data_IF_978955137547
#
_entry.id   IF_978955137547
#
_cell.length_a   1.000
_cell.length_b   1.000
_cell.length_c   1.000
_cell.angle_alpha   90.00
_cell.angle_beta   90.00
_cell.angle_gamma   90.00
#
_symmetry.space_group_name_H-M   'P 1'
#
loop_
_entity.id
_entity.type
_entity.pdbx_description
1 polymer ?
#
# COMPACT_ATOMS: atom_id res chain seq x y z
N UNK A 1 -17.30 -12.44 21.12
CA UNK A 1 -17.19 -12.63 19.94
C UNK A 1 -15.93 -11.74 19.42
N UNK A 2 -15.22 -12.46 18.48
CA UNK A 2 -14.10 -11.55 17.94
C UNK A 2 -14.42 -10.43 16.59
N UNK A 3 -14.19 -8.65 17.14
CA UNK A 3 -14.22 -8.21 16.41
C UNK A 3 -13.79 -7.91 14.89
N UNK A 4 -14.50 -7.67 14.23
CA UNK A 4 -13.42 -7.52 12.59
C UNK A 4 -11.97 -6.68 12.70
N UNK A 5 -12.12 -5.59 13.35
CA UNK A 5 -10.85 -4.99 13.81
C UNK A 5 -9.87 -5.88 14.23
N UNK A 6 -9.95 -6.97 15.20
CA UNK A 6 -8.80 -7.51 15.76
C UNK A 6 -8.36 -8.67 14.85
N UNK A 7 -9.13 -9.08 13.91
CA UNK A 7 -9.14 -9.79 12.74
C UNK A 7 -8.16 -9.24 11.79
N UNK A 8 -8.44 -8.30 11.15
CA UNK A 8 -7.29 -7.04 10.44
C UNK A 8 -6.44 -6.65 10.97
N UNK A 9 -6.34 -6.61 12.54
CA UNK A 9 -4.97 -6.23 12.99
C UNK A 9 -4.25 -7.29 13.02
N UNK A 10 -4.68 -8.44 12.79
CA UNK A 10 -3.63 -9.96 13.03
C UNK A 10 -3.05 -9.92 11.44
N UNK A 11 -3.73 -9.49 10.42
CA UNK A 11 -3.61 -9.69 8.86
C UNK A 11 -2.14 -9.19 8.79
N UNK A 12 -1.19 -10.44 7.94
CA UNK A 12 0.35 -9.62 7.68
C UNK A 12 0.34 -10.36 6.49
N UNK A 13 0.30 -9.82 5.46
CA UNK A 13 0.53 -10.03 3.78
C UNK A 13 1.94 -10.71 3.14
N UNK A 14 2.17 -11.61 3.07
CA UNK A 14 3.23 -12.62 2.81
C UNK A 14 4.13 -11.41 1.92
N UNK A 15 3.45 -10.71 0.80
CA UNK A 15 4.05 -9.74 0.32
C UNK A 15 4.82 -8.59 1.45
N UNK A 16 6.19 -7.75 0.71
CA UNK A 16 6.60 -6.85 2.09
C UNK A 16 5.97 -5.82 1.10
N UNK A 17 5.44 -4.89 2.47
CA UNK A 17 4.66 -4.12 1.63
C UNK A 17 5.49 -2.71 2.57
N UNK A 18 5.44 -1.56 1.26
CA UNK A 18 6.73 -0.67 1.93
C UNK A 18 5.47 0.98 1.93
N UNK A 19 5.73 1.51 2.94
CA UNK A 19 4.56 3.15 2.78
C UNK A 19 5.91 4.04 2.15
N UNK A 20 5.34 4.72 1.23
CA UNK A 20 6.05 5.86 1.08
C UNK A 20 5.50 7.16 1.36
N UNK A 21 5.60 7.90 2.14
CA UNK A 21 4.92 9.45 2.71
C UNK A 21 5.88 10.99 2.12
N UNK A 22 4.88 11.54 2.26
CA UNK A 22 5.62 12.81 2.03
C UNK A 22 4.24 13.94 0.87
N UNK A 23 5.10 14.71 -0.03
CA UNK A 23 4.28 15.52 -0.72
C UNK A 23 3.74 14.66 -1.75
N UNK A 24 2.55 14.88 -2.61
CA UNK A 24 2.51 13.62 -4.16
C UNK A 24 3.04 13.50 -4.50
N UNK A 25 4.32 14.77 -5.12
CA UNK A 25 4.70 14.39 -6.37
C UNK A 25 6.20 13.80 -5.81
N UNK A 26 6.33 13.94 -4.83
CA UNK A 26 7.73 13.21 -4.38
C UNK A 26 7.31 12.08 -4.20
N UNK A 27 5.95 11.61 -3.48
CA UNK A 27 5.72 10.09 -3.43
C UNK A 27 5.65 9.48 -4.52
N UNK A 28 4.85 9.82 -5.65
CA UNK A 28 4.73 9.24 -7.19
C UNK A 28 5.84 8.81 -8.09
N UNK A 29 7.18 10.05 -7.22
CA UNK A 29 8.10 9.66 -8.14
C UNK A 29 8.66 8.46 -7.32
N UNK A 30 9.22 8.75 -6.33
CA UNK A 30 9.27 7.86 -5.46
C UNK A 30 9.16 5.90 -5.42
N UNK A 31 8.25 6.47 -5.54
CA UNK A 31 6.70 4.95 -6.08
C UNK A 31 7.35 4.24 -6.87
N UNK A 32 7.66 5.18 -8.17
CA UNK A 32 7.51 4.76 -9.29
C UNK A 32 9.22 3.79 -9.81
N UNK A 33 9.78 4.64 -9.01
CA UNK A 33 11.41 4.58 -8.99
C UNK A 33 11.48 3.33 -8.10
N UNK A 34 11.21 3.35 -7.28
CA UNK A 34 11.32 2.04 -6.14
C UNK A 34 10.60 0.92 -7.10
N UNK A 35 9.68 0.79 -7.83
CA UNK A 35 8.79 -0.11 -8.47
C UNK A 35 10.14 -0.61 -9.59
N UNK A 36 10.55 0.32 -9.96
CA UNK A 36 11.44 0.00 -11.56
C UNK A 36 12.51 -0.44 -11.28
N UNK A 37 13.29 -0.48 -9.89
CA UNK A 37 14.60 -0.72 -9.16
C UNK A 37 13.91 -2.34 -8.62
N UNK A 38 13.12 -2.36 -8.04
CA UNK A 38 12.45 -3.71 -7.47
C UNK A 38 12.20 -4.63 -8.64
N UNK A 39 11.72 -4.56 -9.68
CA UNK A 39 11.30 -5.61 -10.68
C UNK A 39 12.65 -5.78 -11.78
N UNK A 40 13.36 -4.75 -11.85
CA UNK A 40 14.26 -4.81 -12.66
C UNK A 40 15.68 -5.53 -12.00
N UNK A 41 16.00 -5.34 -11.21
CA UNK A 41 16.93 -5.54 -10.34
C UNK A 41 17.29 -6.71 -9.09
N UNK A 42 16.25 -6.75 -8.87
CA UNK A 42 15.31 -8.26 -8.18
C UNK A 42 14.76 -9.12 -8.54
N UNK A 43 13.93 -8.85 -9.90
CA UNK A 43 13.28 -9.78 -10.40
C UNK A 43 12.02 -9.78 -9.69
N UNK A 44 11.50 -9.15 -9.12
CA UNK A 44 10.20 -9.43 -8.25
C UNK A 44 9.23 -8.82 -8.84
N UNK A 45 8.20 -9.26 -8.49
CA UNK A 45 6.61 -8.72 -8.86
C UNK A 45 5.96 -7.40 -7.91
N UNK A 46 5.86 -6.47 -8.42
CA UNK A 46 5.92 -5.55 -7.38
C UNK A 46 3.60 -4.94 -7.75
N UNK A 47 3.40 -4.80 -6.54
CA UNK A 47 1.67 -4.08 -6.95
C UNK A 47 1.72 -2.89 -5.94
N UNK A 48 1.38 -1.35 -7.06
CA UNK A 48 1.68 -0.37 -6.28
C UNK A 48 -0.13 -0.13 -6.13
N UNK A 49 -0.05 0.24 -4.47
CA UNK A 49 -1.64 0.65 -3.93
C UNK A 49 -1.95 2.49 -4.20
N UNK A 50 -2.33 2.05 -5.29
CA UNK A 50 -2.91 4.38 -5.55
C UNK A 50 -4.05 4.60 -4.62
N UNK A 51 -3.84 5.89 -4.21
CA UNK A 51 -4.92 6.62 -3.93
C UNK A 51 -6.24 7.04 -4.91
N UNK A 52 -5.62 7.51 -6.32
CA UNK A 52 -5.88 7.86 -7.51
C UNK A 52 -5.51 6.91 -8.62
N UNK A 53 -6.85 7.18 -9.56
CA UNK A 53 -6.88 6.30 -10.78
C UNK A 53 -6.10 7.27 -11.71
N UNK A 54 -5.81 8.24 -11.45
CA UNK A 54 -5.01 9.30 -12.37
C UNK A 54 -3.69 9.34 -12.47
N UNK A 55 -2.84 8.40 -11.57
CA UNK A 55 -1.33 8.72 -12.12
C UNK A 55 -1.34 7.79 -12.76
N UNK A 56 -0.59 7.51 -13.62
CA UNK A 56 -0.17 6.32 -14.77
C UNK A 56 1.12 5.66 -14.35
N UNK A 57 1.04 4.57 -13.08
CA UNK A 57 2.31 4.13 -12.67
C UNK A 57 2.24 2.62 -13.54
N UNK A 58 3.77 2.52 -13.41
CA UNK A 58 4.00 1.04 -13.97
C UNK A 58 4.73 -0.06 -13.36
N UNK A 59 3.66 -0.91 -13.50
CA UNK A 59 3.91 -2.13 -12.58
C UNK A 59 3.04 -3.61 -12.58
N UNK A 60 3.35 -4.16 -11.69
CA UNK A 60 3.05 -5.87 -12.49
C UNK A 60 1.66 -5.39 -12.33
N UNK A 61 1.42 -5.00 -11.18
CA UNK A 61 -0.08 -4.98 -10.24
C UNK A 61 -0.53 -3.35 -10.46
N UNK A 62 -1.77 -2.96 -10.52
CA UNK A 62 -2.16 -1.24 -9.79
C UNK A 62 -3.33 -1.82 -8.84
N UNK A 63 -3.30 -1.32 -7.56
CA UNK A 63 -4.44 -1.64 -6.87
C UNK A 63 -4.89 -0.20 -6.36
N UNK A 64 -6.30 0.13 -6.76
CA UNK A 64 -6.70 1.12 -6.13
C UNK A 64 -7.42 1.45 -5.02
N UNK A 65 -7.29 2.28 -3.89
CA UNK A 65 -7.87 2.16 -2.57
C UNK A 65 -8.87 2.61 -2.01
N UNK A 66 -8.99 4.10 -3.08
CA UNK A 66 -10.10 4.74 -3.04
C UNK A 66 -9.60 6.40 -2.50
N UNK A 67 -10.65 6.99 -3.25
CA UNK A 67 -10.38 8.58 -2.96
C UNK A 67 -11.01 8.84 -1.61
N UNK A 68 -11.72 8.58 -0.63
CA UNK A 68 -11.67 8.26 0.59
C UNK A 68 -11.53 7.80 1.75
N UNK A 69 -11.09 8.19 2.81
CA UNK A 69 -10.43 7.08 4.27
C UNK A 69 -11.75 6.06 4.15
N UNK A 70 -12.80 6.18 4.26
CA UNK A 70 -14.08 5.17 4.61
C UNK A 70 -13.77 4.21 3.54
N UNK A 71 -13.43 4.71 2.25
CA UNK A 71 -13.51 3.17 1.34
C UNK A 71 -12.03 3.06 1.75
N UNK A 72 -10.89 3.58 1.90
CA UNK A 72 -9.88 2.50 1.66
C UNK A 72 -9.65 1.97 2.87
N UNK A 73 -10.27 2.39 3.95
CA UNK A 73 -10.16 1.37 5.27
C UNK A 73 -10.49 0.23 4.57
N UNK A 74 -12.03 0.26 3.86
CA UNK A 74 -12.80 -0.76 3.31
C UNK A 74 -11.77 -2.07 2.71
N UNK A 75 -11.57 -1.43 1.84
CA UNK A 75 -10.94 -1.62 0.55
C UNK A 75 -9.04 -2.35 1.01
N UNK A 76 -8.43 -2.06 1.96
CA UNK A 76 -7.10 -1.85 2.38
C UNK A 76 -7.01 -3.45 2.71
N UNK A 77 -7.52 -4.13 3.10
CA UNK A 77 -7.19 -5.59 3.59
C UNK A 77 -7.68 -6.48 2.02
N UNK A 78 -9.12 -6.20 1.70
CA UNK A 78 -8.65 -6.68 0.02
C UNK A 78 -7.82 -6.93 -0.65
N UNK A 79 -7.07 -5.69 -0.79
CA UNK A 79 -6.15 -5.67 -1.56
C UNK A 79 -4.69 -6.44 -1.08
N UNK A 80 -4.54 -6.13 0.43
CA UNK A 80 -3.73 -7.00 0.89
C UNK A 80 -3.60 -8.49 0.67
N UNK A 81 -5.18 -9.17 0.36
CA UNK A 81 -4.73 -10.42 0.11
C UNK A 81 -4.93 -10.65 -1.37
N UNK A 82 -5.38 -9.94 -1.89
CA UNK A 82 -5.47 -10.03 -3.77
C UNK A 82 -4.39 -10.23 -3.81
N UNK A 83 -3.25 -9.12 -3.10
CA UNK A 83 -1.51 -8.82 -3.68
C UNK A 83 -1.22 -10.77 -3.46
N UNK A 84 -1.62 -11.35 -1.95
CA UNK A 84 -1.34 -12.60 -1.86
C UNK A 84 -1.43 -13.30 -2.59
N UNK A 85 -2.45 -13.70 -2.92
CA UNK A 85 -3.40 -14.37 -3.59
C UNK A 85 -2.82 -14.35 -5.38
N UNK A 86 -1.98 -13.25 -6.04
CA UNK A 86 -1.63 -13.24 -7.26
C UNK A 86 -0.30 -13.09 -7.05
N UNK A 87 0.44 -13.58 -5.61
CA UNK A 87 1.69 -14.17 -5.44
C UNK A 87 2.65 -13.24 -5.77
N UNK A 88 2.07 -11.72 -5.61
CA UNK A 88 3.22 -10.49 -5.55
C UNK A 88 4.18 -10.34 -4.23
N UNK A 89 5.26 -10.56 -5.03
CA UNK A 89 6.47 -10.16 -3.48
C UNK A 89 6.50 -8.63 -2.76
N UNK A 90 6.51 -7.83 -3.57
CA UNK A 90 6.11 -6.59 -3.02
C UNK A 90 5.08 -5.50 -2.74
N UNK A 91 4.68 -4.67 -2.14
CA UNK A 91 3.21 -3.89 -2.72
C UNK A 91 4.00 -2.54 -1.67
N UNK A 92 3.75 -1.52 -2.57
CA UNK A 92 4.26 -0.42 -2.52
C UNK A 92 3.56 0.39 -2.55
N UNK A 93 3.27 1.01 -1.10
CA UNK A 93 2.00 2.03 -0.89
C UNK A 93 1.64 3.45 -0.96
N UNK A 94 0.95 4.27 -1.11
CA UNK A 94 0.81 6.10 -1.26
C UNK A 94 0.42 5.94 0.27
N UNK A 95 1.20 6.82 0.76
CA UNK A 95 0.85 6.99 1.90
C UNK A 95 -0.05 7.99 2.31
N UNK A 96 -1.14 8.41 3.58
CA UNK A 96 -1.95 9.33 4.09
C UNK A 96 -1.74 9.85 4.48
N UNK A 97 -2.31 11.08 4.73
CA UNK A 97 -2.29 11.81 5.72
C UNK A 97 -2.75 11.84 7.14
N UNK A 98 -2.17 12.13 8.36
CA UNK A 98 -2.78 11.60 9.47
C UNK A 98 -3.82 12.51 10.18
N UNK A 99 -5.12 12.65 9.48
CA UNK A 99 -5.86 13.68 10.53
C UNK A 99 -7.14 12.72 10.96
N UNK A 100 -7.50 12.21 11.79
CA UNK A 100 -9.03 11.92 12.19
C UNK A 100 -8.60 10.20 11.82
N UNK A 101 -9.60 9.88 10.69
CA UNK A 101 -9.62 8.18 10.03
C UNK A 101 -8.48 8.19 9.16
N UNK A 102 -7.63 8.86 8.40
CA UNK A 102 -6.51 8.98 7.99
C UNK A 102 -5.50 8.33 8.88
N UNK A 103 -5.22 8.93 10.27
CA UNK A 103 -4.31 8.72 11.00
C UNK A 103 -4.71 7.24 11.50
N UNK A 104 -6.04 6.79 11.71
CA UNK A 104 -6.53 5.40 11.70
C UNK A 104 -5.90 3.99 10.70
N UNK A 105 -6.24 4.40 9.91
CA UNK A 105 -6.10 3.60 8.31
C UNK A 105 -4.34 3.74 8.46
N UNK A 106 -3.66 4.93 8.95
CA UNK A 106 -2.38 4.57 8.24
C UNK A 106 -1.17 3.76 9.90
N UNK A 107 -1.83 3.59 10.92
CA UNK A 107 -1.42 2.88 11.90
C UNK A 107 -1.86 1.52 11.58
N UNK A 108 -2.56 0.92 11.22
CA UNK A 108 -2.72 -0.28 10.98
C UNK A 108 -2.12 -0.73 9.48
N UNK A 109 -1.96 0.11 8.55
CA UNK A 109 -1.18 -0.22 7.17
C UNK A 109 0.59 -0.24 7.99
N UNK A 110 0.99 0.94 8.87
CA UNK A 110 2.39 0.57 9.29
C UNK A 110 2.11 -0.72 9.95
N UNK A 111 1.16 -1.21 10.93
CA UNK A 111 1.57 -2.30 11.58
C UNK A 111 2.27 -3.43 10.41
N UNK A 112 1.41 -3.69 9.34
CA UNK A 112 1.73 -4.67 8.24
C UNK A 112 3.01 -4.59 8.20
N UNK A 113 3.44 -3.18 7.45
CA UNK A 113 4.76 -2.63 6.84
C UNK A 113 5.91 -2.78 7.17
N UNK A 114 6.85 -3.51 5.76
CA UNK A 114 8.22 -3.58 6.69
C UNK A 114 9.17 -2.38 6.78
N UNK A 115 8.61 -1.87 5.76
CA UNK A 115 9.66 -0.16 5.61
C UNK A 115 8.72 1.06 5.34
N UNK A 116 8.94 2.17 6.00
CA UNK A 116 7.88 3.21 5.91
C UNK A 116 9.12 4.39 5.20
N UNK A 117 9.06 5.02 4.19
CA UNK A 117 9.90 5.67 3.57
C UNK A 117 9.23 7.23 3.77
N UNK A 118 9.87 8.28 4.84
CA UNK A 118 8.97 9.45 4.58
C UNK A 118 10.12 10.47 3.93
N UNK A 119 9.66 11.16 3.31
CA UNK A 119 10.16 12.39 2.05
C UNK A 119 10.18 13.25 2.51
#
# INVERSE_FOLDING_TARGET
MQPTIMRYKHYSPKAELIIVEGSSSKVRNKIQELSNQIRKFEGKKVCIMSRSRNYGYYADMIMYMGSDFKTSGRNLYDILRCADHNKVDVIIAEGMEYKNLGLALMNRLKTAAKQVIKL
#
